data_IF_852214171851
#
_entry.id   IF_852214171851
#
_cell.length_a   1.000
_cell.length_b   1.000
_cell.length_c   1.000
_cell.angle_alpha   90.00
_cell.angle_beta   90.00
_cell.angle_gamma   90.00
#
_symmetry.space_group_name_H-M   'P 1'
#
loop_
_entity.id
_entity.type
_entity.pdbx_description
1 polymer ?
#
# COMPACT_ATOMS: atom_id res chain seq x y z
N UNK A 1 -9.20 -6.56 39.70
CA UNK A 1 -8.04 -7.53 38.95
C UNK A 1 -7.94 -6.41 38.12
N UNK A 2 -6.36 -5.64 37.80
CA UNK A 2 -6.33 -4.91 37.36
C UNK A 2 -6.06 -5.31 35.25
N UNK A 3 -7.32 -4.45 34.92
CA UNK A 3 -6.77 -4.57 33.76
C UNK A 3 -5.62 -3.88 32.88
N UNK A 4 -4.47 -4.15 32.99
CA UNK A 4 -3.23 -3.61 32.98
C UNK A 4 -3.51 -3.82 31.46
N UNK A 5 -3.04 -3.06 30.85
CA UNK A 5 -2.12 -3.28 29.18
C UNK A 5 -1.11 -4.46 29.03
N UNK A 6 -0.31 -4.32 30.30
CA UNK A 6 0.60 -5.75 30.29
C UNK A 6 0.37 -7.37 30.24
N UNK A 7 -0.88 -7.30 30.98
CA UNK A 7 -1.66 -8.44 30.97
C UNK A 7 -2.56 -8.86 29.71
N UNK A 8 -3.47 -7.99 28.94
CA UNK A 8 -4.05 -8.08 27.98
C UNK A 8 -4.01 -7.01 26.61
N UNK A 9 -2.76 -7.43 26.51
CA UNK A 9 -2.37 -6.45 25.20
C UNK A 9 -2.87 -6.74 23.82
N UNK A 10 -3.80 -7.91 23.47
CA UNK A 10 -4.64 -8.00 22.32
C UNK A 10 -5.85 -8.10 22.68
N UNK A 11 -6.52 -6.82 22.15
CA UNK A 11 -8.04 -7.02 22.51
C UNK A 11 -9.02 -7.44 21.29
N UNK A 12 -8.62 -7.94 20.28
CA UNK A 12 -9.23 -7.82 18.89
C UNK A 12 -8.61 -9.12 18.18
N UNK A 13 -9.72 -9.77 17.34
CA UNK A 13 -9.15 -11.11 16.89
C UNK A 13 -8.43 -10.05 15.43
N UNK A 14 -7.79 -10.89 14.73
CA UNK A 14 -7.02 -10.38 13.40
C UNK A 14 -7.92 -10.40 12.40
N UNK A 15 -8.76 -11.25 12.46
CA UNK A 15 -9.81 -11.59 11.23
C UNK A 15 -11.29 -10.90 11.59
N UNK A 16 -11.71 -9.90 12.15
CA UNK A 16 -12.40 -9.00 12.62
C UNK A 16 -12.21 -7.68 12.59
N UNK A 17 -13.37 -6.72 12.55
CA UNK A 17 -13.58 -5.29 12.74
C UNK A 17 -12.96 -5.10 14.05
N UNK A 18 -12.00 -4.41 14.02
CA UNK A 18 -11.66 -3.86 15.67
C UNK A 18 -12.79 -2.89 16.67
N UNK A 19 -13.14 -3.94 17.52
CA UNK A 19 -14.19 -3.39 18.63
C UNK A 19 -13.83 -2.87 19.85
N UNK A 20 -12.97 -2.76 19.96
CA UNK A 20 -12.10 -2.26 21.16
C UNK A 20 -10.39 -1.70 21.25
N UNK A 21 -10.13 -0.41 22.06
CA UNK A 21 -9.18 -0.57 22.20
C UNK A 21 -8.87 -0.10 23.62
N UNK A 22 -7.00 0.27 24.14
CA UNK A 22 -6.77 0.71 25.05
C UNK A 22 -7.13 1.81 25.43
N UNK A 23 -7.42 2.52 26.71
CA UNK A 23 -7.11 3.58 27.28
C UNK A 23 -5.91 4.09 27.05
N UNK A 24 -5.57 5.66 26.03
CA UNK A 24 -4.17 5.71 25.72
C UNK A 24 -4.30 7.20 26.84
N UNK A 25 -2.97 7.75 26.86
CA UNK A 25 -2.49 9.63 27.96
C UNK A 25 -2.59 10.15 26.36
N UNK A 26 -2.57 11.55 26.23
CA UNK A 26 -2.17 12.75 25.43
C UNK A 26 -0.82 12.55 25.02
N UNK A 27 0.34 11.25 25.21
CA UNK A 27 0.87 11.42 24.43
C UNK A 27 1.25 10.08 24.03
N UNK A 28 -0.11 9.15 23.41
CA UNK A 28 -0.20 8.02 23.18
C UNK A 28 -0.02 6.69 24.12
N UNK A 29 0.50 6.93 25.18
CA UNK A 29 0.55 5.80 25.99
C UNK A 29 0.08 5.19 26.78
N UNK A 30 -0.60 3.44 26.55
CA UNK A 30 -1.47 2.88 27.17
C UNK A 30 -1.69 3.42 28.62
N UNK A 31 -2.93 3.58 29.19
CA UNK A 31 -3.38 3.89 30.99
C UNK A 31 -3.75 2.25 31.36
N UNK A 32 -3.86 2.38 32.50
CA UNK A 32 -4.82 1.30 32.75
C UNK A 32 -6.04 1.98 33.33
N UNK A 33 -7.03 0.64 33.12
CA UNK A 33 -7.95 0.94 32.71
C UNK A 33 -8.84 0.40 31.91
N UNK A 34 -10.58 -0.05 31.52
CA UNK A 34 -11.64 -0.57 30.94
C UNK A 34 -11.33 -0.20 29.42
N UNK A 35 -10.90 -1.34 28.70
CA UNK A 35 -11.21 -1.19 26.86
C UNK A 35 -12.40 -0.55 26.81
N UNK A 36 -12.15 0.54 25.98
CA UNK A 36 -13.33 1.25 25.43
C UNK A 36 -13.58 0.49 24.04
N UNK A 37 -15.04 1.29 24.21
CA UNK A 37 -15.72 0.22 23.04
C UNK A 37 -15.14 0.73 21.42
N UNK A 38 -15.01 0.25 20.62
CA UNK A 38 -15.36 0.56 19.26
C UNK A 38 -14.18 0.90 18.54
N UNK A 39 -13.79 1.38 17.15
CA UNK A 39 -12.82 1.04 16.60
C UNK A 39 -11.96 2.82 17.39
N UNK A 40 -10.49 2.35 17.63
CA UNK A 40 -9.74 3.72 17.44
C UNK A 40 -9.40 4.22 16.51
N UNK A 41 -9.65 6.02 17.15
CA UNK A 41 -9.88 6.48 15.72
C UNK A 41 -8.67 7.17 15.06
N UNK A 42 -8.46 7.19 14.05
CA UNK A 42 -6.86 7.76 13.25
C UNK A 42 -6.39 9.28 14.21
N UNK A 43 -5.50 8.93 14.28
CA UNK A 43 -4.38 10.43 15.21
C UNK A 43 -3.55 10.71 14.86
N UNK A 44 -2.78 12.13 14.36
CA UNK A 44 -1.23 12.25 14.71
C UNK A 44 -0.60 12.05 16.06
N UNK A 45 -0.12 11.40 16.27
CA UNK A 45 0.20 10.96 17.75
C UNK A 45 2.29 11.32 17.36
N UNK A 46 3.02 12.29 17.66
CA UNK A 46 4.00 12.70 17.79
C UNK A 46 4.80 12.00 19.04
N UNK A 47 5.42 11.04 18.87
CA UNK A 47 5.83 10.40 20.16
C UNK A 47 6.83 11.34 20.71
N UNK A 48 6.68 12.27 21.82
CA UNK A 48 7.94 12.87 22.32
C UNK A 48 8.46 11.99 23.15
N UNK A 49 9.75 11.50 23.01
CA UNK A 49 10.21 10.74 23.99
C UNK A 49 10.71 11.46 25.51
N UNK A 50 9.91 11.20 26.84
CA UNK A 50 9.98 12.04 27.92
C UNK A 50 12.17 11.63 28.21
N UNK A 51 12.69 12.49 28.44
CA UNK A 51 13.87 12.79 28.66
C UNK A 51 13.91 11.93 30.25
N UNK A 52 14.21 10.90 30.54
CA UNK A 52 14.61 10.07 31.77
C UNK A 52 15.45 11.17 32.37
N UNK A 53 16.10 12.18 31.89
CA UNK A 53 16.84 13.09 33.38
C UNK A 53 15.26 14.66 33.24
N UNK A 54 15.37 14.50 34.43
CA UNK A 54 14.87 16.28 34.87
C UNK A 54 15.78 17.25 34.81
N UNK A 55 15.99 17.59 34.03
CA UNK A 55 17.03 18.72 33.45
C UNK A 55 16.37 19.90 33.55
N UNK A 56 16.46 21.07 34.59
CA UNK A 56 15.64 22.22 34.70
C UNK A 56 15.93 22.98 33.87
N UNK A 57 15.67 23.14 32.79
CA UNK A 57 15.69 24.79 31.64
C UNK A 57 14.38 24.53 31.06
N UNK A 58 13.50 25.49 31.09
CA UNK A 58 12.43 25.66 29.63
C UNK A 58 12.77 25.91 28.43
N UNK A 59 13.35 25.27 28.00
CA UNK A 59 13.82 25.61 26.54
C UNK A 59 12.24 25.21 25.61
N UNK A 60 11.82 26.35 25.15
CA UNK A 60 10.96 26.87 24.42
C UNK A 60 9.93 25.24 23.48
N UNK A 61 9.29 24.74 23.65
CA UNK A 61 8.86 24.28 23.05
C UNK A 61 8.43 24.85 21.71
N UNK A 62 8.78 23.92 20.37
CA UNK A 62 8.17 24.83 19.46
C UNK A 62 7.07 23.99 19.53
N UNK A 63 6.28 24.76 19.03
CA UNK A 63 4.48 24.85 19.05
C UNK A 63 3.91 23.73 18.24
N UNK A 64 4.66 22.26 17.89
CA UNK A 64 4.63 21.33 17.29
C UNK A 64 2.96 21.14 16.88
N UNK A 65 2.43 21.40 16.03
CA UNK A 65 1.25 21.38 15.82
C UNK A 65 0.32 20.78 16.82
N UNK A 66 -0.46 20.96 18.06
CA UNK A 66 -1.61 20.35 18.68
C UNK A 66 -2.15 19.27 17.77
N UNK A 67 -2.11 17.87 18.40
CA UNK A 67 -3.25 16.94 18.05
C UNK A 67 -4.14 17.22 16.78
N UNK A 68 -3.62 17.01 16.09
CA UNK A 68 -4.93 17.05 14.72
C UNK A 68 -5.53 15.15 14.17
N UNK A 69 -6.47 15.26 14.80
CA UNK A 69 -7.62 14.21 14.29
C UNK A 69 -6.84 13.97 12.76
N UNK A 70 -6.86 12.57 11.90
CA UNK A 70 -6.56 12.37 10.69
C UNK A 70 -7.97 12.63 10.28
N UNK A 71 -8.43 13.83 9.68
CA UNK A 71 -9.80 13.78 9.40
C UNK A 71 -10.24 12.89 8.04
N UNK A 72 -9.31 13.17 7.12
CA UNK A 72 -9.65 12.95 6.05
C UNK A 72 -9.42 10.80 6.54
N UNK A 73 -8.77 10.31 6.95
CA UNK A 73 -8.93 8.98 7.05
C UNK A 73 -10.07 8.51 7.99
N UNK A 74 -10.12 8.96 8.72
CA UNK A 74 -11.55 8.45 9.68
C UNK A 74 -13.10 8.79 8.82
N UNK A 75 -13.11 9.98 7.99
CA UNK A 75 -14.34 9.80 7.12
C UNK A 75 -14.03 8.83 5.96
N UNK A 76 -12.96 8.31 5.18
CA UNK A 76 -12.65 7.23 4.76
C UNK A 76 -13.21 6.21 5.21
N UNK A 77 -13.12 5.71 6.41
CA UNK A 77 -13.43 4.45 7.47
C UNK A 77 -14.73 4.67 7.29
N UNK A 78 -15.85 6.02 7.68
CA UNK A 78 -16.77 6.06 7.94
C UNK A 78 -17.36 5.50 6.31
N UNK A 79 -17.18 6.22 5.15
CA UNK A 79 -17.85 5.36 3.87
C UNK A 79 -17.56 4.19 3.95
N UNK A 80 -16.27 3.70 4.73
CA UNK A 80 -16.06 2.27 4.29
C UNK A 80 -17.03 0.73 5.07
N UNK A 81 -17.31 1.72 6.40
CA UNK A 81 -18.28 1.17 7.43
C UNK A 81 -19.73 1.13 6.09
N UNK A 82 -19.91 2.30 6.16
CA UNK A 82 -21.28 2.15 5.45
C UNK A 82 -21.42 1.47 3.65
N UNK A 83 -20.63 0.94 3.04
CA UNK A 83 -20.02 0.43 2.11
C UNK A 83 -20.27 -1.33 2.23
N UNK A 84 -19.66 -1.09 3.65
CA UNK A 84 -19.34 -2.54 3.81
C UNK A 84 -21.01 -3.25 4.26
N UNK A 85 -21.48 -2.42 5.15
CA UNK A 85 -23.01 -2.79 5.45
C UNK A 85 -23.86 -2.91 4.38
N UNK A 86 -23.75 -2.80 3.38
CA UNK A 86 -24.40 -2.90 1.92
C UNK A 86 -24.81 -4.95 2.35
N UNK A 87 -25.95 -5.31 1.87
CA UNK A 87 -26.19 -7.11 2.07
C UNK A 87 -25.74 -7.32 0.34
N UNK A 88 -26.88 -6.41 -0.30
CA UNK A 88 -26.38 -6.95 -1.73
C UNK A 88 -25.41 -7.09 -2.64
N UNK A 89 -24.40 -7.59 -3.07
CA UNK A 89 -23.41 -7.43 -3.68
C UNK A 89 -23.20 -6.90 -5.05
N UNK A 90 -24.75 -6.74 -5.25
CA UNK A 90 -25.17 -6.35 -6.61
C UNK A 90 -25.13 -4.33 -6.19
N UNK A 91 -25.36 -4.27 -5.09
CA UNK A 91 -25.25 -2.86 -4.74
C UNK A 91 -24.48 -2.18 -4.50
N UNK A 92 -23.14 -2.86 -4.12
CA UNK A 92 -21.69 -2.68 -4.18
C UNK A 92 -20.93 -1.27 -5.18
N UNK A 93 -21.72 -1.63 -5.95
CA UNK A 93 -21.25 -0.33 -7.39
C UNK A 93 -19.71 -0.96 -7.57
N UNK A 94 -19.01 -1.95 -7.94
CA UNK A 94 -18.01 -2.64 -8.35
C UNK A 94 -18.35 -3.25 -9.60
N UNK A 95 -16.95 -3.64 -10.01
CA UNK A 95 -17.26 -4.38 -11.57
C UNK A 95 -17.89 -5.84 -11.37
N UNK A 96 -18.38 -6.72 -12.04
CA UNK A 96 -18.69 -8.12 -11.46
C UNK A 96 -17.27 -9.05 -11.15
N UNK A 97 -16.20 -8.82 -11.70
CA UNK A 97 -14.73 -9.62 -11.42
C UNK A 97 -15.20 -8.86 -10.03
N UNK A 98 -14.91 -7.59 -9.54
CA UNK A 98 -14.52 -7.53 -8.04
C UNK A 98 -15.45 -7.68 -7.25
N UNK A 99 -16.55 -7.45 -7.64
CA UNK A 99 -17.78 -8.21 -6.91
C UNK A 99 -17.66 -9.54 -6.69
N UNK A 100 -16.90 -10.42 -7.80
CA UNK A 100 -16.90 -12.25 -7.08
C UNK A 100 -15.51 -12.38 -6.26
N UNK A 101 -14.40 -11.05 -6.57
CA UNK A 101 -13.20 -11.35 -5.71
C UNK A 101 -13.73 -11.30 -4.57
N UNK A 102 -14.59 -9.80 -3.88
CA UNK A 102 -15.03 -9.39 -2.77
C UNK A 102 -16.13 -10.26 -1.83
N UNK A 103 -16.56 -10.79 -2.79
CA UNK A 103 -17.11 -12.07 -2.18
C UNK A 103 -16.04 -13.30 -1.81
N UNK A 104 -15.63 -14.03 -2.29
CA UNK A 104 -14.25 -14.36 -2.51
C UNK A 104 -13.62 -14.32 -0.67
N UNK A 105 -13.35 -12.90 -1.04
CA UNK A 105 -11.85 -12.67 0.29
C UNK A 105 -13.06 -12.63 1.45
N UNK A 106 -14.29 -11.73 1.69
CA UNK A 106 -15.51 -12.26 2.53
C UNK A 106 -15.70 -13.12 3.24
N UNK A 107 -16.30 -14.29 2.05
CA UNK A 107 -17.44 -15.36 2.45
C UNK A 107 -16.26 -16.79 1.92
N UNK A 108 -15.47 -16.48 1.59
CA UNK A 108 -15.16 -17.97 1.25
C UNK A 108 -14.24 -18.81 2.45
N UNK A 109 -14.45 -20.04 2.82
CA UNK A 109 -14.21 -21.01 3.31
C UNK A 109 -12.69 -21.36 2.78
N UNK A 110 -11.80 -20.30 3.36
CA UNK A 110 -10.56 -20.72 2.73
C UNK A 110 -9.55 -22.09 3.87
N UNK A 111 -9.40 -22.63 2.54
CA UNK A 111 -8.53 -23.94 3.14
C UNK A 111 -6.75 -23.92 3.88
N UNK A 112 -6.43 -22.56 3.50
CA UNK A 112 -5.32 -22.58 3.87
C UNK A 112 -5.59 -20.73 4.52
N UNK A 113 -4.20 -19.90 4.67
CA UNK A 113 -4.56 -19.03 5.32
C UNK A 113 -4.76 -18.34 4.62
N UNK A 114 -5.89 -17.79 5.79
CA UNK A 114 -7.46 -16.67 5.24
C UNK A 114 -6.62 -15.25 5.89
N UNK A 115 -7.30 -14.72 4.83
CA UNK A 115 -6.59 -13.34 4.93
C UNK A 115 -6.86 -11.94 6.07
N UNK A 116 -5.65 -11.53 6.83
CA UNK A 116 -6.80 -10.57 7.97
C UNK A 116 -7.63 -9.46 7.08
N UNK A 117 -8.23 -9.22 8.66
CA UNK A 117 -9.22 -7.91 8.38
C UNK A 117 -8.00 -7.03 7.81
N UNK A 118 -7.24 -6.62 8.46
CA UNK A 118 -6.21 -5.19 7.76
C UNK A 118 -5.96 -5.56 6.58
N UNK A 119 -5.63 -6.96 5.73
CA UNK A 119 -5.29 -6.88 4.52
C UNK A 119 -6.61 -6.72 3.29
N UNK A 120 -7.67 -7.60 4.01
CA UNK A 120 -9.15 -6.98 3.31
C UNK A 120 -9.62 -5.56 3.42
N UNK A 121 -9.21 -4.78 4.37
CA UNK A 121 -9.49 -3.35 4.76
C UNK A 121 -8.39 -2.66 3.51
N UNK A 122 -7.66 -2.67 3.59
CA UNK A 122 -6.26 -2.31 2.72
C UNK A 122 -6.71 -2.54 1.35
N UNK A 123 -6.80 -3.21 0.70
CA UNK A 123 -7.38 -3.68 -0.44
C UNK A 123 -8.63 -3.25 -1.20
N UNK A 124 -9.82 -3.54 -0.12
CA UNK A 124 -11.03 -2.65 -0.25
C UNK A 124 -11.23 -1.49 -0.17
N UNK A 125 -10.10 -0.30 0.76
CA UNK A 125 -10.08 0.85 0.68
C UNK A 125 -9.38 1.37 -1.01
N UNK A 126 -8.39 0.83 -1.41
CA UNK A 126 -8.40 1.25 -2.73
C UNK A 126 -9.33 0.56 -3.78
N UNK A 127 -9.74 0.01 -3.85
CA UNK A 127 -11.22 -0.70 -4.68
C UNK A 127 -12.30 0.60 -4.76
N UNK A 128 -12.49 1.23 -3.68
CA UNK A 128 -13.77 1.76 -2.95
C UNK A 128 -13.08 3.22 -3.95
N UNK A 129 -12.16 3.84 -3.50
CA UNK A 129 -11.84 5.04 -3.90
C UNK A 129 -11.21 5.19 -5.47
N UNK A 130 -11.06 3.53 -6.21
CA UNK A 130 -11.42 3.68 -8.00
C UNK A 130 -12.02 3.38 -8.19
N UNK A 131 -13.43 2.44 -7.81
CA UNK A 131 -14.65 2.26 -8.52
C UNK A 131 -15.74 2.92 -8.19
N UNK A 132 -15.95 3.22 -6.51
CA UNK A 132 -17.27 3.70 -5.81
C UNK A 132 -17.22 5.41 -5.71
N UNK A 133 -16.22 5.43 -5.27
CA UNK A 133 -15.84 6.83 -4.71
C UNK A 133 -16.26 7.54 -5.92
N UNK A 134 -15.55 7.75 -7.02
CA UNK A 134 -15.70 8.75 -7.99
C UNK A 134 -17.20 8.67 -8.78
N UNK A 135 -18.10 7.71 -8.27
CA UNK A 135 -19.38 7.80 -8.87
C UNK A 135 -20.36 8.46 -7.93
N UNK A 136 -20.29 8.91 -6.70
CA UNK A 136 -21.05 9.64 -5.55
C UNK A 136 -20.33 10.67 -5.81
N UNK A 137 -21.43 11.27 -6.07
CA UNK A 137 -21.71 13.59 -5.61
C UNK A 137 -20.85 13.40 -4.06
N UNK A 138 -21.43 12.55 -3.02
CA UNK A 138 -20.89 12.85 -1.37
C UNK A 138 -19.52 12.58 -1.63
N UNK A 139 -18.91 12.11 -2.56
CA UNK A 139 -17.21 11.39 -1.76
C UNK A 139 -16.48 12.70 -2.92
N UNK A 140 -16.95 13.59 -3.87
CA UNK A 140 -16.36 14.63 -4.70
C UNK A 140 -15.36 15.67 -3.70
N UNK A 141 -15.65 16.13 -2.80
CA UNK A 141 -14.89 16.48 -1.99
C UNK A 141 -13.56 15.64 -1.27
N UNK A 142 -13.99 15.03 -1.07
CA UNK A 142 -12.80 13.85 -0.35
C UNK A 142 -11.96 13.60 -1.87
N UNK A 143 -12.27 13.52 -2.69
CA UNK A 143 -11.26 13.04 -3.89
C UNK A 143 -10.56 14.06 -4.09
N UNK A 144 -11.21 15.62 -4.54
CA UNK A 144 -10.60 16.65 -4.69
C UNK A 144 -9.58 16.98 -3.58
N UNK A 145 -9.80 17.08 -2.30
CA UNK A 145 -8.61 16.79 -1.58
C UNK A 145 -7.29 15.99 -1.69
N UNK A 146 -7.62 14.70 -1.67
CA UNK A 146 -6.91 13.62 -2.28
C UNK A 146 -6.11 13.96 -3.61
N UNK A 147 -6.39 14.81 -4.52
CA UNK A 147 -6.10 15.33 -5.80
C UNK A 147 -4.81 16.49 -5.54
N UNK A 148 -5.66 17.14 -4.87
CA UNK A 148 -4.77 18.26 -4.29
C UNK A 148 -3.60 18.13 -3.76
N UNK A 149 -3.55 17.19 -2.48
CA UNK A 149 -2.35 16.93 -1.31
C UNK A 149 -1.54 15.96 -2.55
N UNK A 150 -2.07 15.23 -3.75
CA UNK A 150 -1.03 14.53 -4.12
C UNK A 150 0.15 15.66 -5.35
N UNK A 151 -0.86 16.41 -5.96
CA UNK A 151 -0.18 17.59 -7.00
C UNK A 151 0.60 19.12 -5.99
N UNK A 152 0.30 18.83 -4.67
CA UNK A 152 1.08 19.64 -4.04
C UNK A 152 2.21 18.79 -3.42
N UNK A 153 2.51 17.54 -3.42
CA UNK A 153 3.66 16.74 -2.84
C UNK A 153 4.42 16.44 -4.48
N UNK A 154 3.58 15.91 -5.01
CA UNK A 154 4.58 15.75 -6.51
C UNK A 154 3.70 14.96 -7.87
N UNK A 155 3.47 16.27 -8.79
CA UNK A 155 2.45 16.40 -10.02
C UNK A 155 2.28 15.07 -10.79
N UNK A 156 3.73 14.45 -11.26
CA UNK A 156 3.93 13.85 -12.33
C UNK A 156 3.27 12.38 -11.73
N UNK A 157 3.24 11.77 -10.58
CA UNK A 157 2.44 11.19 -10.27
C UNK A 157 1.61 10.84 -9.42
N UNK A 158 0.15 10.22 -9.75
CA UNK A 158 -1.22 9.75 -8.54
C UNK A 158 -0.78 8.76 -7.64
N UNK A 159 -0.28 8.90 -6.06
CA UNK A 159 -0.30 8.42 -5.27
C UNK A 159 -0.87 8.11 -4.13
N UNK A 160 -1.12 6.79 -3.87
CA UNK A 160 -1.98 6.41 -2.57
C UNK A 160 -1.14 5.83 -2.31
N UNK A 161 -1.07 5.88 -0.66
CA UNK A 161 -0.60 5.22 0.09
C UNK A 161 -1.43 4.51 1.09
N UNK A 162 -0.97 2.69 1.91
CA UNK A 162 -1.42 2.38 2.82
C UNK A 162 -0.47 2.76 4.03
N UNK A 163 -0.67 2.96 5.29
CA UNK A 163 -0.15 2.42 6.75
C UNK A 163 -0.06 1.45 7.02
N UNK A 164 0.53 0.32 6.64
CA UNK A 164 0.78 -1.12 7.13
C UNK A 164 1.80 -1.70 8.69
N UNK A 165 1.65 -1.91 9.73
CA UNK A 165 2.55 -2.77 10.46
C UNK A 165 3.26 -3.48 9.86
N UNK A 166 4.32 -3.50 10.47
CA UNK A 166 5.48 -5.23 10.10
C UNK A 166 4.41 -6.19 10.69
N UNK A 167 4.81 -7.60 9.92
CA UNK A 167 3.96 -8.94 10.05
C UNK A 167 2.56 -8.98 9.54
N UNK A 168 1.74 -7.57 9.15
CA UNK A 168 0.46 -7.51 8.73
C UNK A 168 -0.01 -8.02 7.01
N UNK A 169 1.13 -8.29 6.46
CA UNK A 169 1.14 -9.06 5.31
C UNK A 169 0.97 -8.08 4.19
N UNK A 170 1.88 -7.33 4.05
CA UNK A 170 1.87 -6.28 2.50
C UNK A 170 1.80 -6.76 1.62
N UNK A 171 2.58 -8.24 1.21
CA UNK A 171 3.02 -8.47 0.43
C UNK A 171 1.42 -9.72 -0.22
N UNK A 172 0.89 -9.63 0.65
CA UNK A 172 -0.68 -10.41 0.68
C UNK A 172 -1.55 -9.25 0.03
N UNK A 173 -1.49 -8.05 0.58
CA UNK A 173 -2.12 -6.88 -0.22
C UNK A 173 -1.96 -6.56 -1.00
N UNK A 174 -0.32 -6.70 -1.87
CA UNK A 174 -0.07 -6.51 -2.99
C UNK A 174 -0.39 -7.63 -4.07
N UNK A 175 -0.16 -9.07 -3.53
CA UNK A 175 -1.11 -10.18 -4.30
C UNK A 175 -2.37 -9.78 -4.65
N UNK A 176 -3.04 -9.71 -3.93
CA UNK A 176 -4.71 -8.77 -4.07
C UNK A 176 -5.35 -7.19 -4.88
N UNK A 177 -4.12 -6.38 -4.85
CA UNK A 177 -3.77 -5.55 -5.84
C UNK A 177 -3.83 -5.93 -6.72
N UNK A 178 -2.94 -6.68 -7.52
CA UNK A 178 -2.54 -7.68 -8.61
C UNK A 178 -3.64 -7.87 -9.46
N UNK A 179 -4.25 -9.14 -8.53
CA UNK A 179 -5.12 -9.84 -8.83
C UNK A 179 -6.31 -9.04 -9.49
N UNK A 180 -6.96 -7.93 -8.49
CA UNK A 180 -8.14 -7.26 -8.24
C UNK A 180 -7.61 -6.15 -10.02
N UNK A 181 -6.50 -6.05 -10.54
CA UNK A 181 -6.47 -5.16 -11.58
C UNK A 181 -5.94 -5.93 -12.69
N UNK A 182 -5.45 -6.99 -12.79
CA UNK A 182 -5.34 -8.27 -13.76
C UNK A 182 -6.80 -9.02 -13.91
N UNK A 183 -7.71 -9.46 -13.20
CA UNK A 183 -8.60 -9.86 -13.79
C UNK A 183 -9.77 -8.97 -14.34
N UNK A 184 -9.75 -7.83 -13.52
CA UNK A 184 -10.47 -6.35 -14.17
C UNK A 184 -10.16 -6.31 -16.16
N UNK A 185 -8.55 -6.14 -15.72
CA UNK A 185 -8.24 -5.78 -17.44
C UNK A 185 -8.67 -6.78 -18.20
N UNK A 186 -7.98 -7.94 -17.72
CA UNK A 186 -8.45 -9.25 -18.75
C UNK A 186 -10.03 -9.38 -19.39
N UNK A 187 -10.91 -8.93 -18.12
CA UNK A 187 -12.28 -9.46 -18.43
C UNK A 187 -13.25 -8.09 -19.60
N UNK A 188 -12.67 -6.88 -19.18
CA UNK A 188 -12.94 -5.80 -19.89
C UNK A 188 -11.77 -4.58 -20.42
N UNK A 189 -11.36 -4.23 -21.61
CA UNK A 189 -10.57 -3.07 -21.58
C UNK A 189 -11.00 -1.62 -20.94
N UNK A 190 -11.46 -1.76 -19.60
CA UNK A 190 -11.44 -0.13 -19.00
C UNK A 190 -10.15 0.12 -19.19
N UNK A 191 -9.98 1.25 -19.67
CA UNK A 191 -8.93 2.07 -19.10
C UNK A 191 -8.37 2.49 -17.80
N UNK A 192 -9.03 1.89 -16.80
CA UNK A 192 -8.85 1.82 -14.90
C UNK A 192 -8.04 0.91 -14.87
N UNK A 193 -8.03 -0.30 -15.65
CA UNK A 193 -7.16 -1.80 -14.55
C UNK A 193 -6.10 -1.54 -15.53
N UNK A 194 -4.88 -1.90 -15.20
CA UNK A 194 -3.43 -2.70 -15.85
C UNK A 194 -3.49 -4.19 -15.35
N UNK A 195 -2.52 -5.10 -16.25
CA UNK A 195 -2.18 -5.70 -16.00
C UNK A 195 -0.69 -5.85 -16.27
N UNK A 196 0.05 -4.49 -16.18
CA UNK A 196 1.80 -4.59 -16.07
C UNK A 196 1.63 -4.00 -14.50
N UNK A 197 3.03 -4.14 -13.72
CA UNK A 197 2.73 -3.58 -12.76
C UNK A 197 4.33 -3.99 -11.97
N UNK A 198 5.21 -2.90 -11.71
CA UNK A 198 6.37 -2.34 -11.46
C UNK A 198 6.30 -2.50 -10.15
N UNK A 199 7.33 -3.31 -9.57
CA UNK A 199 7.28 -3.51 -7.70
C UNK A 199 8.62 -2.73 -7.62
N UNK A 200 8.88 -1.89 -7.06
CA UNK A 200 10.12 -1.78 -6.55
C UNK A 200 11.14 -1.41 -5.14
N UNK A 201 11.47 -3.26 -4.79
CA UNK A 201 12.42 -3.18 -4.00
C UNK A 201 13.22 -2.12 -3.14
N UNK A 202 13.49 -2.03 -1.67
CA UNK A 202 14.31 -1.56 -0.87
C UNK A 202 16.03 -2.02 -1.29
N UNK A 203 15.96 -3.66 -1.41
CA UNK A 203 16.96 -3.82 -1.64
C UNK A 203 16.88 -5.80 -2.47
N UNK A 204 17.99 -6.53 -2.67
CA UNK A 204 18.06 -7.61 -3.40
C UNK A 204 17.43 -8.54 -3.18
N UNK A 205 17.33 -8.38 -1.53
CA UNK A 205 16.53 -9.80 -0.24
C UNK A 205 15.76 -9.41 -0.46
N UNK A 206 14.83 -8.59 -0.40
CA UNK A 206 13.45 -8.02 -0.34
C UNK A 206 13.19 -8.44 -1.68
N UNK A 207 13.46 -8.01 -2.92
CA UNK A 207 13.34 -8.33 -4.27
C UNK A 207 13.10 -9.93 -4.54
N UNK A 208 13.79 -10.83 -3.83
CA UNK A 208 14.08 -12.23 -4.23
C UNK A 208 12.75 -12.82 -3.05
N UNK A 209 12.05 -12.05 -2.23
CA UNK A 209 11.60 -12.92 -1.83
C UNK A 209 9.60 -12.46 -1.91
N UNK A 210 9.50 -11.07 -2.81
CA UNK A 210 8.83 -10.79 -3.65
C UNK A 210 8.46 -11.97 -4.74
N UNK A 211 9.35 -12.70 -5.18
CA UNK A 211 8.91 -13.62 -6.48
C UNK A 211 7.88 -14.27 -6.18
N UNK A 212 7.45 -14.65 -4.83
CA UNK A 212 5.60 -14.73 -4.64
C UNK A 212 4.61 -14.33 -5.15
N UNK A 213 5.02 -13.29 -5.89
CA UNK A 213 3.55 -12.28 -6.31
C UNK A 213 4.15 -12.70 -7.86
N UNK A 214 4.86 -13.46 -8.75
CA UNK A 214 4.95 -13.87 -10.22
C UNK A 214 4.10 -14.67 -10.19
N UNK A 215 3.40 -15.02 -11.03
CA UNK A 215 2.22 -16.20 -11.66
C UNK A 215 2.79 -17.17 -11.79
N UNK A 216 3.79 -17.01 -12.99
CA UNK A 216 4.85 -18.35 -13.19
C UNK A 216 5.47 -19.03 -12.10
N UNK A 217 5.43 -18.62 -10.91
CA UNK A 217 6.14 -19.56 -9.86
C UNK A 217 5.47 -20.54 -9.03
N UNK A 218 5.82 -21.38 -8.87
CA UNK A 218 5.18 -22.65 -8.54
C UNK A 218 4.39 -22.31 -6.85
N UNK A 219 5.06 -21.22 -6.07
CA UNK A 219 5.05 -21.07 -4.50
C UNK A 219 4.16 -19.50 -4.62
N UNK A 220 3.76 -19.73 -6.21
CA UNK A 220 3.21 -18.33 -5.88
C UNK A 220 1.81 -17.82 -4.84
N UNK A 221 1.17 -16.49 -4.14
CA UNK A 221 0.40 -16.29 -3.65
C UNK A 221 -1.24 -16.55 -4.05
N UNK A 222 -1.14 -16.55 -5.43
CA UNK A 222 -2.58 -16.67 -5.97
C UNK A 222 -3.33 -17.73 -5.87
N UNK A 223 -2.24 -18.89 -6.14
CA UNK A 223 -2.49 -20.27 -5.35
C UNK A 223 -2.40 -20.56 -3.44
N UNK A 224 -1.21 -20.71 -3.38
CA UNK A 224 -1.02 -20.98 -2.02
C UNK A 224 -1.62 -20.39 -0.95
N UNK A 225 -2.19 -18.97 -0.92
CA UNK A 225 -3.51 -18.73 -0.35
C UNK A 225 -4.49 -18.21 -0.69
N UNK A 226 -4.64 -18.91 -1.77
CA UNK A 226 -6.26 -18.53 -2.63
C UNK A 226 -6.69 -17.38 -2.91
N UNK A 227 -5.74 -16.58 -3.51
CA UNK A 227 -5.93 -15.14 -3.20
C UNK A 227 -7.23 -15.14 -4.15
N UNK A 228 -7.29 -15.58 -5.36
CA UNK A 228 -8.25 -15.77 -6.66
C UNK A 228 -8.92 -16.88 -6.22
N UNK A 229 -10.34 -16.78 -6.86
CA UNK A 229 -11.32 -17.97 -7.35
C UNK A 229 -10.42 -19.18 -8.40
N UNK A 230 -10.47 -19.96 -8.16
CA UNK A 230 -9.61 -21.11 -8.91
C UNK A 230 -10.49 -20.82 -10.59
N UNK A 231 -11.14 -20.48 -10.88
CA UNK A 231 -12.15 -20.17 -12.01
C UNK A 231 -11.43 -19.04 -12.74
N UNK A 232 -10.37 -18.11 -11.91
CA UNK A 232 -9.75 -16.72 -12.49
C UNK A 232 -8.23 -16.80 -11.93
N UNK A 233 -8.02 -17.95 -12.25
CA UNK A 233 -6.46 -18.29 -12.16
C UNK A 233 -5.74 -17.90 -13.32
N UNK A 234 -6.26 -18.50 -14.81
CA UNK A 234 -5.99 -18.26 -15.41
C UNK A 234 -6.04 -16.66 -16.16
N UNK A 235 -6.96 -16.10 -16.14
CA UNK A 235 -6.60 -14.71 -15.79
C UNK A 235 -5.49 -13.90 -15.04
N UNK A 236 -5.13 -14.62 -14.09
CA UNK A 236 -3.85 -13.95 -13.38
C UNK A 236 -2.54 -13.89 -13.91
N UNK A 237 -2.13 -15.29 -14.88
CA UNK A 237 -1.44 -15.43 -15.99
C UNK A 237 -1.13 -14.51 -16.63
N UNK A 238 -2.02 -13.43 -16.88
CA UNK A 238 -2.48 -12.36 -18.12
C UNK A 238 -1.31 -11.25 -17.38
N UNK A 239 -0.96 -11.40 -16.09
CA UNK A 239 -0.07 -10.17 -14.86
C UNK A 239 1.25 -10.41 -15.63
N UNK A 240 1.61 -8.98 -16.57
CA UNK A 240 3.38 -8.77 -16.55
C UNK A 240 3.55 -8.00 -15.09
N UNK A 241 5.04 -8.70 -14.27
CA UNK A 241 5.41 -8.16 -13.24
C UNK A 241 6.74 -8.10 -13.30
N UNK A 242 7.10 -7.21 -12.78
CA UNK A 242 8.70 -6.34 -12.76
C UNK A 242 9.13 -6.03 -11.63
N UNK A 243 9.77 -6.84 -11.07
CA UNK A 243 10.25 -6.53 -9.58
C UNK A 243 11.97 -5.94 -9.69
N UNK A 244 11.75 -5.01 -9.35
CA UNK A 244 13.36 -4.74 -8.84
C UNK A 244 13.68 -4.27 -7.79
N UNK A 245 14.67 -3.80 -7.74
CA UNK A 245 15.34 -2.79 -6.74
C UNK A 245 15.53 -1.58 -7.11
N UNK A 246 15.38 -0.32 -6.37
CA UNK A 246 15.57 1.45 -6.57
C UNK A 246 17.04 1.61 -7.33
N UNK A 247 17.94 0.78 -6.84
CA UNK A 247 19.57 1.14 -7.61
C UNK A 247 18.96 0.50 -9.24
N UNK A 248 18.43 0.00 -9.66
CA UNK A 248 18.11 -0.25 -11.06
C UNK A 248 17.96 1.05 -11.77
N UNK A 249 17.57 1.73 -10.92
CA UNK A 249 17.03 3.03 -12.02
C UNK A 249 18.31 3.92 -11.86
N UNK A 250 19.57 3.77 -11.41
CA UNK A 250 20.78 4.68 -11.84
C UNK A 250 20.93 4.43 -13.15
N UNK A 251 21.25 5.90 -14.01
CA UNK A 251 22.20 4.88 -15.02
C UNK A 251 23.22 5.10 -14.96
N UNK A 252 23.87 4.16 -15.57
CA UNK A 252 25.34 3.19 -15.30
C UNK A 252 26.08 3.85 -16.84
N UNK A 253 27.67 3.69 -16.79
CA UNK A 253 28.09 4.00 -17.82
C UNK A 253 28.03 2.82 -18.59
N UNK A 254 27.96 3.29 -19.88
CA UNK A 254 27.49 2.49 -21.17
C UNK A 254 29.49 2.11 -21.79
N UNK A 255 30.15 2.57 -21.69
CA UNK A 255 31.73 2.53 -21.87
C UNK A 255 32.55 2.67 -20.23
N UNK A 256 32.94 1.73 -20.81
CA UNK A 256 34.55 1.41 -19.54
C UNK A 256 35.62 2.02 -19.54
N UNK A 257 35.36 3.25 -20.06
CA UNK A 257 36.65 4.61 -20.58
C UNK A 257 37.32 4.81 -19.51
N UNK A 258 38.65 4.84 -19.59
CA UNK A 258 38.57 5.43 -18.17
C UNK A 258 39.19 7.26 -18.92
N UNK A 259 38.87 8.14 -18.20
CA UNK A 259 39.62 9.63 -18.01
C UNK A 259 40.09 9.92 -18.79
N UNK A 260 41.23 9.40 -19.00
CA UNK A 260 42.76 9.32 -20.32
C UNK A 260 41.94 9.08 -22.01
N UNK A 261 41.09 7.59 -21.85
CA UNK A 261 40.88 7.21 -23.07
C UNK A 261 39.27 7.99 -23.55
N UNK A 262 38.59 8.38 -22.40
CA UNK A 262 37.45 9.35 -22.58
C UNK A 262 38.10 10.70 -23.41
N UNK A 263 39.13 11.41 -22.57
CA UNK A 263 39.40 12.87 -23.54
C UNK A 263 40.23 12.44 -25.14
N UNK A 264 40.79 11.02 -24.91
CA UNK A 264 41.26 11.10 -26.29
C UNK A 264 40.29 11.13 -27.47
N UNK A 265 39.32 9.93 -26.74
CA UNK A 265 38.30 9.79 -28.32
C UNK A 265 37.70 10.93 -28.13
N UNK A 266 37.33 12.18 -27.04
CA UNK A 266 36.19 13.41 -27.55
C UNK A 266 37.42 14.16 -28.31
N UNK A 267 38.30 14.47 -28.23
CA UNK A 267 39.69 15.25 -29.45
C UNK A 267 38.63 16.62 -29.09
N UNK A 268 38.72 17.27 -30.62
CA UNK A 268 38.27 18.57 -30.38
C UNK A 268 36.95 19.01 -30.70
N UNK A 269 35.96 17.87 -30.80
CA UNK A 269 34.85 17.66 -31.06
C UNK A 269 33.83 18.60 -29.75
N UNK A 270 33.15 19.42 -30.10
CA UNK A 270 32.44 20.62 -29.33
C UNK A 270 31.15 19.65 -28.60
N UNK A 271 31.21 18.28 -28.79
CA UNK A 271 30.07 17.76 -28.04
C UNK A 271 30.91 16.78 -27.24
N UNK A 272 30.67 16.63 -25.94
CA UNK A 272 31.10 15.57 -25.13
C UNK A 272 30.35 14.22 -25.14
N UNK A 273 31.60 13.02 -25.13
CA UNK A 273 31.09 11.70 -25.85
C UNK A 273 30.29 11.47 -24.41
N UNK A 274 28.93 10.90 -25.27
CA UNK A 274 27.92 10.17 -24.37
C UNK A 274 28.82 9.09 -23.76
N UNK A 275 28.62 8.73 -22.09
CA UNK A 275 29.07 7.93 -21.87
C UNK A 275 28.05 7.20 -20.62
N UNK A 276 27.47 7.54 -20.12
CA UNK A 276 26.11 7.48 -19.31
C UNK A 276 25.02 6.81 -20.62
N UNK A 277 24.04 6.28 -20.15
CA UNK A 277 23.10 5.47 -20.53
C UNK A 277 21.90 6.59 -20.60
N UNK A 278 20.95 6.58 -21.03
CA UNK A 278 19.54 7.32 -21.76
C UNK A 278 18.72 6.82 -21.00
N UNK A 279 17.70 7.38 -20.61
CA UNK A 279 16.71 7.10 -20.04
C UNK A 279 15.80 5.95 -20.19
N UNK A 280 15.51 5.30 -21.18
CA UNK A 280 15.29 4.84 -22.49
C UNK A 280 16.41 3.45 -21.85
N UNK A 281 17.09 3.55 -22.15
CA UNK A 281 18.32 2.65 -21.58
C UNK A 281 18.17 1.70 -20.14
N UNK A 282 17.99 3.06 -19.64
CA UNK A 282 18.33 2.87 -18.33
C UNK A 282 16.48 1.84 -17.99
N UNK A 283 15.43 2.29 -18.74
CA UNK A 283 14.17 1.45 -18.22
C UNK A 283 14.33 0.33 -18.51
N UNK A 284 15.01 -0.01 -20.01
CA UNK A 284 15.14 -1.39 -20.80
C UNK A 284 15.67 -2.12 -19.87
N UNK A 285 16.96 -1.68 -19.24
CA UNK A 285 17.61 -2.59 -18.28
C UNK A 285 17.00 -2.48 -16.82
N UNK A 286 16.50 -1.66 -16.42
CA UNK A 286 15.70 -1.77 -15.21
C UNK A 286 14.33 -2.83 -15.29
N UNK A 287 13.92 -2.58 -16.15
CA UNK A 287 12.24 -3.11 -16.33
C UNK A 287 12.14 -4.29 -17.17
N UNK A 288 13.04 -4.54 -17.96
CA UNK A 288 13.13 -5.90 -18.72
C UNK A 288 11.66 -5.19 -19.94
N UNK A 289 11.88 -5.42 -21.26
CA UNK A 289 10.76 -4.95 -22.13
C UNK A 289 10.38 -6.19 -22.66
#
# INVERSE_FOLDING_TARGET
>A
MGNSFYERPILNSPYRVPSLFHPLDDNGQPLDGEPIRGRRPSKFIVPVPISRKKAAAAQASLDLETYTENALINEIRGYMTAWRAISNPADWGVTAATQRLLDHWRNHAFAGPRPFFCQIEAVETMIWLTEVAPRRAATKGLLDQIAKANEEANPALFRLAMKMATGSGKTTVMAMLIAWQTVNAARKELKNFSRAFLIVAPGITIRDRLRVLMPSEADNYYETREIVPPEMLPEIRRAEIVITNYHAFQHRETSGLNKTARSFMQGNSPQPIRTAETDAEMLKRACGS
#
